data_IF_416539911618
#
_entry.id   IF_416539911618
#
_cell.length_a   1.000
_cell.length_b   1.000
_cell.length_c   1.000
_cell.angle_alpha   90.00
_cell.angle_beta   90.00
_cell.angle_gamma   90.00
#
_symmetry.space_group_name_H-M   'P 1'
#
loop_
_entity.id
_entity.type
_entity.pdbx_description
1 polymer ?
#
# COMPACT_ATOMS: atom_id res chain seq x y z
N UNK A 1 21.44 23.66 -24.12
CA UNK A 1 20.77 24.63 -24.82
C UNK A 1 21.54 26.09 -25.13
N UNK A 2 22.77 25.99 -24.60
CA UNK A 2 23.83 27.26 -24.61
C UNK A 2 25.15 26.76 -25.54
N UNK A 3 25.62 27.76 -26.81
CA UNK A 3 26.61 27.30 -27.43
C UNK A 3 28.09 27.58 -26.37
N UNK A 4 28.79 26.14 -26.61
CA UNK A 4 30.20 26.08 -25.31
C UNK A 4 30.54 25.06 -26.29
N UNK A 5 32.02 24.90 -25.99
CA UNK A 5 33.14 24.16 -26.35
C UNK A 5 32.70 22.48 -26.28
N UNK A 6 32.74 21.20 -26.78
CA UNK A 6 32.41 19.94 -26.84
C UNK A 6 33.71 19.34 -26.53
N UNK A 7 33.44 18.37 -25.22
CA UNK A 7 34.25 17.19 -25.12
C UNK A 7 33.77 15.60 -25.67
N UNK A 8 33.89 15.54 -26.83
CA UNK A 8 33.82 14.02 -27.23
C UNK A 8 34.71 12.63 -27.05
N UNK A 9 34.11 11.71 -27.32
CA UNK A 9 34.55 10.49 -26.13
C UNK A 9 35.96 10.05 -27.44
N UNK A 10 37.05 10.39 -26.75
CA UNK A 10 38.42 10.26 -27.26
C UNK A 10 39.19 8.50 -26.99
N UNK A 11 38.44 7.61 -27.07
CA UNK A 11 38.56 6.33 -26.65
C UNK A 11 39.51 6.26 -25.05
N UNK A 12 39.67 7.23 -24.11
CA UNK A 12 40.63 7.01 -23.01
C UNK A 12 39.47 7.02 -22.21
N UNK A 13 38.69 8.12 -22.63
CA UNK A 13 36.78 8.47 -21.86
C UNK A 13 36.21 8.28 -22.59
N UNK A 14 35.15 7.23 -21.75
CA UNK A 14 34.09 6.84 -22.47
C UNK A 14 32.49 7.31 -22.16
N UNK A 15 32.59 7.83 -21.30
CA UNK A 15 31.76 8.39 -20.53
C UNK A 15 31.17 9.86 -20.11
N UNK A 16 32.62 10.73 -20.70
CA UNK A 16 32.46 11.88 -19.90
C UNK A 16 32.58 12.86 -21.61
N UNK A 17 31.39 13.60 -21.41
CA UNK A 17 30.59 14.19 -22.84
C UNK A 17 30.45 15.12 -22.62
N UNK A 18 30.56 16.31 -23.16
CA UNK A 18 29.53 17.59 -23.06
C UNK A 18 29.96 18.09 -24.34
N UNK A 19 28.47 17.80 -24.58
CA UNK A 19 27.79 18.03 -26.04
C UNK A 19 26.60 19.06 -26.16
N UNK A 20 27.24 20.43 -26.99
CA UNK A 20 26.79 21.42 -27.21
C UNK A 20 25.69 21.62 -28.30
N UNK A 21 24.42 21.91 -27.50
CA UNK A 21 23.04 21.63 -28.42
C UNK A 21 22.09 22.79 -28.54
N UNK A 22 22.19 24.07 -28.52
CA UNK A 22 21.42 25.25 -28.57
C UNK A 22 20.44 25.18 -29.05
N UNK A 23 19.37 25.16 -28.47
CA UNK A 23 17.83 24.72 -28.83
C UNK A 23 17.42 25.56 -29.90
N UNK A 24 17.54 26.83 -30.44
CA UNK A 24 17.23 27.26 -31.79
C UNK A 24 17.92 26.77 -32.70
N UNK A 25 18.88 26.01 -32.95
CA UNK A 25 20.10 25.64 -33.58
C UNK A 25 19.23 24.35 -33.87
N UNK A 26 18.73 23.34 -33.11
CA UNK A 26 18.01 22.21 -33.53
C UNK A 26 16.92 22.28 -34.25
N UNK A 27 17.17 21.25 -35.72
CA UNK A 27 16.34 21.26 -37.13
C UNK A 27 14.98 20.60 -36.51
N UNK A 28 13.68 21.03 -36.76
CA UNK A 28 12.29 20.52 -35.82
C UNK A 28 11.63 21.33 -36.85
N UNK A 29 10.45 21.17 -37.05
CA UNK A 29 9.17 21.92 -37.64
C UNK A 29 8.22 22.67 -37.03
N UNK A 30 8.71 22.81 -35.47
CA UNK A 30 7.76 23.41 -34.20
C UNK A 30 8.95 22.66 -32.94
N UNK A 31 8.70 23.56 -31.67
CA UNK A 31 9.04 23.65 -30.27
C UNK A 31 8.97 22.29 -30.48
N UNK A 32 8.05 21.16 -30.08
CA UNK A 32 7.64 20.19 -29.92
C UNK A 32 8.57 18.93 -31.10
N UNK A 33 9.00 18.92 -32.17
CA UNK A 33 9.97 18.46 -32.26
C UNK A 33 11.66 18.86 -32.02
N UNK A 34 11.95 20.13 -32.12
CA UNK A 34 13.11 20.19 -31.39
C UNK A 34 13.57 19.61 -30.27
N UNK A 35 12.36 19.86 -29.19
CA UNK A 35 12.16 18.99 -27.67
C UNK A 35 12.75 17.42 -28.05
N UNK A 36 11.75 16.96 -28.93
CA UNK A 36 12.34 15.14 -29.24
C UNK A 36 13.62 15.13 -29.50
N UNK A 37 13.96 15.62 -30.73
CA UNK A 37 15.75 15.17 -31.32
C UNK A 37 16.45 15.81 -30.03
N UNK A 38 16.55 16.86 -29.29
CA UNK A 38 17.19 17.13 -27.76
C UNK A 38 16.77 15.74 -26.85
N UNK A 39 16.21 15.73 -27.02
CA UNK A 39 15.53 14.47 -25.83
C UNK A 39 16.92 13.06 -26.12
N UNK A 40 16.28 12.81 -27.59
CA UNK A 40 17.37 11.78 -28.70
C UNK A 40 18.47 11.61 -28.46
N UNK A 41 19.06 13.00 -28.33
CA UNK A 41 20.39 13.62 -28.25
C UNK A 41 20.95 13.35 -27.13
N UNK A 42 20.16 13.55 -25.98
CA UNK A 42 20.57 12.98 -24.83
C UNK A 42 20.69 11.73 -24.20
N UNK A 43 19.29 10.79 -24.72
CA UNK A 43 19.58 9.62 -24.47
C UNK A 43 21.03 8.51 -24.89
N UNK A 44 21.52 9.06 -26.63
CA UNK A 44 22.82 8.49 -27.48
C UNK A 44 23.59 8.56 -26.20
N UNK A 45 23.74 10.53 -26.17
CA UNK A 45 25.34 11.20 -25.53
C UNK A 45 25.28 10.33 -23.92
N UNK A 46 24.07 10.16 -23.16
CA UNK A 46 24.46 9.50 -21.83
C UNK A 46 24.40 7.85 -21.90
N UNK A 47 23.94 7.37 -23.16
CA UNK A 47 23.76 5.70 -23.20
C UNK A 47 22.45 5.26 -22.51
N UNK A 48 21.60 6.22 -22.64
CA UNK A 48 20.03 5.59 -21.56
C UNK A 48 19.60 4.68 -22.66
N UNK A 49 19.67 3.57 -22.01
CA UNK A 49 18.53 2.73 -22.57
C UNK A 49 16.95 2.65 -21.86
N UNK A 50 16.42 3.32 -22.68
CA UNK A 50 14.91 3.22 -22.82
C UNK A 50 14.19 2.04 -23.03
N UNK A 51 13.31 1.22 -21.97
CA UNK A 51 12.12 0.70 -22.34
C UNK A 51 10.84 0.80 -22.26
N UNK A 52 10.61 1.06 -23.38
CA UNK A 52 9.30 1.97 -23.75
C UNK A 52 8.44 0.74 -23.66
N UNK A 53 7.69 0.80 -22.55
CA UNK A 53 6.73 0.06 -22.29
C UNK A 53 5.26 1.54 -22.80
N UNK A 54 5.01 0.81 -24.04
CA UNK A 54 3.64 1.74 -24.82
C UNK A 54 2.67 1.11 -23.77
N UNK A 55 2.12 1.44 -23.11
CA UNK A 55 0.79 1.60 -22.00
C UNK A 55 -0.27 2.61 -22.81
N UNK A 56 -1.85 1.74 -23.29
CA UNK A 56 -2.24 2.41 -24.57
C UNK A 56 -3.05 3.06 -23.80
N UNK A 57 -2.99 4.23 -22.99
CA UNK A 57 -3.88 4.97 -22.51
C UNK A 57 -3.70 6.20 -23.06
N UNK A 58 -4.92 7.42 -23.22
CA UNK A 58 -4.89 8.62 -23.50
C UNK A 58 -4.88 9.45 -22.89
N UNK A 59 -3.90 9.20 -21.47
CA UNK A 59 -3.22 9.87 -20.40
C UNK A 59 -1.72 10.01 -20.80
N UNK A 60 -0.73 10.83 -20.19
CA UNK A 60 0.38 10.25 -19.37
C UNK A 60 0.49 9.54 -18.93
N UNK A 61 1.59 8.88 -19.05
CA UNK A 61 1.71 7.80 -18.31
C UNK A 61 3.37 7.17 -17.90
N UNK A 62 3.42 7.14 -16.12
CA UNK A 62 4.67 7.33 -16.17
C UNK A 62 5.07 7.31 -14.16
N UNK A 63 5.92 6.91 -13.71
CA UNK A 63 6.14 7.13 -12.66
C UNK A 63 5.92 8.64 -11.94
N UNK A 64 6.37 9.04 -12.70
CA UNK A 64 6.27 10.87 -12.42
C UNK A 64 4.44 11.26 -12.07
N UNK A 65 3.60 10.02 -12.20
CA UNK A 65 2.17 10.81 -11.85
C UNK A 65 2.14 9.74 -10.22
N UNK A 66 2.19 8.90 -9.75
CA UNK A 66 2.09 8.30 -8.65
C UNK A 66 1.33 8.78 -7.39
N UNK A 67 1.82 9.96 -7.01
CA UNK A 67 1.65 10.52 -6.16
C UNK A 67 0.64 12.26 -6.23
N UNK A 68 -0.17 11.93 -7.53
CA UNK A 68 -1.33 12.69 -7.61
C UNK A 68 -2.44 11.88 -7.04
N UNK A 69 -3.53 13.43 -6.22
CA UNK A 69 -4.33 13.45 -5.61
C UNK A 69 -4.95 13.92 -6.30
N UNK A 70 -6.51 13.57 -6.71
CA UNK A 70 -7.47 13.67 -7.07
C UNK A 70 -8.77 14.27 -6.25
N UNK A 71 -8.57 15.62 -6.03
CA UNK A 71 -9.24 16.00 -5.01
C UNK A 71 -10.79 16.22 -5.47
N UNK A 72 -11.47 16.46 -4.74
CA UNK A 72 -13.07 16.59 -4.83
C UNK A 72 -13.84 17.26 -6.05
N UNK A 73 -13.18 18.84 -5.85
CA UNK A 73 -13.48 19.37 -6.63
C UNK A 73 -12.99 19.17 -8.30
N UNK A 74 -11.79 18.50 -8.76
CA UNK A 74 -11.19 17.93 -9.38
C UNK A 74 -12.01 16.57 -10.14
N UNK A 75 -12.45 15.93 -9.44
CA UNK A 75 -13.44 14.56 -9.68
C UNK A 75 -13.94 14.83 -10.35
N UNK A 76 -13.85 13.41 -11.49
CA UNK A 76 -15.03 13.18 -12.33
C UNK A 76 -15.78 12.04 -11.81
N UNK A 77 -15.40 10.75 -11.21
CA UNK A 77 -15.98 9.67 -10.54
C UNK A 77 -15.11 9.25 -9.47
N UNK A 78 -15.57 8.29 -8.58
CA UNK A 78 -14.96 8.00 -7.60
C UNK A 78 -16.04 6.31 -7.21
N UNK A 79 -14.70 5.52 -6.93
CA UNK A 79 -15.05 3.66 -6.64
C UNK A 79 -14.61 3.55 -5.32
N UNK A 80 -15.29 2.72 -4.69
CA UNK A 80 -14.98 2.85 -3.36
C UNK A 80 -15.23 3.73 -2.49
N UNK A 81 -14.58 3.79 -0.97
CA UNK A 81 -14.62 4.81 0.09
C UNK A 81 -16.18 4.63 0.61
N UNK A 82 -16.40 5.88 0.76
CA UNK A 82 -18.11 5.91 1.93
C UNK A 82 -18.84 6.13 0.88
N UNK A 83 -19.27 5.98 -0.38
CA UNK A 83 -20.70 5.77 -0.82
C UNK A 83 -20.61 3.96 -2.25
N UNK A 84 -19.43 3.79 -2.04
CA UNK A 84 -19.71 2.38 -3.23
C UNK A 84 -18.57 2.02 -2.50
N UNK A 85 -18.71 0.68 -3.18
CA UNK A 85 -17.45 -0.42 -3.11
C UNK A 85 -16.66 -0.73 -4.17
N UNK A 86 -14.92 -0.82 -3.47
CA UNK A 86 -14.26 -0.93 -4.69
C UNK A 86 -13.59 -2.63 -4.10
N UNK A 87 -13.12 -3.39 -4.70
CA UNK A 87 -12.14 -4.11 -4.82
C UNK A 87 -11.32 -4.88 -6.22
N UNK A 88 -10.30 -5.42 -6.02
CA UNK A 88 -9.06 -5.73 -6.39
C UNK A 88 -8.43 -7.15 -6.51
N UNK A 89 -8.69 -7.91 -7.45
CA UNK A 89 -8.45 -9.66 -7.36
C UNK A 89 -7.84 -9.99 -8.34
N UNK A 90 -6.44 -10.50 -8.17
CA UNK A 90 -5.37 -10.82 -9.16
C UNK A 90 -5.04 -12.44 -8.24
N UNK A 91 -5.96 -13.18 -9.69
CA UNK A 91 -5.50 -14.75 -9.56
C UNK A 91 -5.39 -15.72 -10.94
N UNK A 92 -4.08 -16.84 -10.23
CA UNK A 92 -3.75 -17.71 -11.47
C UNK A 92 -4.88 -18.32 -11.80
N UNK A 93 -4.64 -18.56 -13.43
CA UNK A 93 -5.81 -19.50 -13.81
C UNK A 93 -4.86 -20.22 -15.33
N UNK A 94 -5.00 -21.49 -15.52
CA UNK A 94 -4.57 -22.43 -16.49
C UNK A 94 -4.41 -21.65 -17.28
N UNK A 95 -3.45 -22.02 -18.45
CA UNK A 95 -3.23 -21.03 -19.47
C UNK A 95 -3.77 -21.69 -20.89
N UNK A 96 -4.61 -22.62 -20.97
CA UNK A 96 -5.64 -22.55 -21.72
C UNK A 96 -6.96 -21.66 -21.70
N UNK A 97 -7.22 -21.68 -20.10
CA UNK A 97 -8.55 -20.87 -19.40
C UNK A 97 -8.35 -19.43 -19.73
N UNK A 98 -6.61 -18.56 -19.88
CA UNK A 98 -6.20 -16.88 -20.05
C UNK A 98 -6.40 -16.46 -21.59
N UNK A 99 -7.34 -16.00 -22.23
CA UNK A 99 -7.44 -14.88 -23.79
C UNK A 99 -6.36 -13.93 -23.25
N UNK A 100 -5.01 -14.09 -23.63
CA UNK A 100 -3.98 -12.38 -23.50
C UNK A 100 -4.62 -11.44 -23.70
N UNK A 101 -4.84 -10.59 -23.27
CA UNK A 101 -4.79 -8.92 -23.90
C UNK A 101 -6.13 -9.17 -23.57
N UNK A 102 -7.34 -9.64 -23.52
CA UNK A 102 -9.07 -9.63 -23.58
C UNK A 102 -8.69 -8.65 -21.80
N UNK A 103 -9.68 -7.63 -22.74
CA UNK A 103 -9.94 -6.55 -20.96
C UNK A 103 -11.88 -6.26 -21.95
N UNK A 104 -12.19 -6.57 -20.81
CA UNK A 104 -14.03 -6.59 -20.68
C UNK A 104 -14.20 -6.09 -19.46
N UNK A 105 -15.18 -4.98 -19.88
CA UNK A 105 -16.52 -4.45 -18.91
C UNK A 105 -17.41 -4.74 -19.20
N UNK A 106 -18.04 -5.64 -17.55
CA UNK A 106 -19.64 -6.43 -17.60
C UNK A 106 -20.16 -5.06 -16.70
N UNK A 107 -21.28 -4.32 -17.39
CA UNK A 107 -21.78 -3.31 -16.91
C UNK A 107 -21.87 -2.52 -17.05
N UNK A 108 -22.14 -0.91 -16.83
CA UNK A 108 -22.49 0.29 -16.92
C UNK A 108 -21.54 0.68 -16.68
N UNK A 109 -20.47 1.68 -17.52
CA UNK A 109 -19.62 2.87 -17.66
C UNK A 109 -19.99 3.91 -16.76
N UNK A 110 -18.88 4.90 -16.65
CA UNK A 110 -19.73 5.62 -15.56
C UNK A 110 -19.82 7.56 -16.63
N UNK A 111 -20.44 7.38 -17.33
CA UNK A 111 -20.55 8.26 -18.34
C UNK A 111 -21.87 9.06 -18.00
N UNK A 112 -23.02 8.03 -17.99
CA UNK A 112 -24.22 8.60 -17.37
C UNK A 112 -24.31 9.00 -15.85
N UNK A 113 -23.10 8.97 -14.75
CA UNK A 113 -22.97 9.26 -13.38
C UNK A 113 -22.78 10.52 -13.61
N UNK A 114 -23.52 11.39 -13.01
CA UNK A 114 -23.30 12.69 -12.55
C UNK A 114 -21.75 12.98 -12.12
N UNK A 115 -21.64 14.29 -12.27
CA UNK A 115 -20.10 14.13 -11.95
C UNK A 115 -20.06 14.41 -10.23
N UNK A 116 -18.86 14.21 -10.11
CA UNK A 116 -18.40 13.89 -8.49
C UNK A 116 -18.88 12.83 -8.07
N UNK A 117 -20.22 12.05 -8.82
CA UNK A 117 -20.57 10.75 -8.11
C UNK A 117 -19.81 9.69 -8.14
N UNK A 118 -20.34 8.29 -7.59
CA UNK A 118 -19.86 7.45 -7.21
C UNK A 118 -20.57 5.99 -7.99
N UNK A 119 -19.62 5.22 -8.28
CA UNK A 119 -20.27 3.63 -8.63
C UNK A 119 -19.32 2.63 -7.99
N UNK A 120 -20.02 1.70 -7.67
CA UNK A 120 -19.04 0.36 -7.12
C UNK A 120 -18.19 -0.21 -8.45
N UNK A 121 -16.89 -1.13 -8.01
CA UNK A 121 -15.91 -1.11 -8.96
C UNK A 121 -15.20 -2.44 -8.76
N UNK A 122 -15.32 -3.76 -9.51
CA UNK A 122 -14.68 -4.85 -9.52
C UNK A 122 -13.33 -4.67 -10.26
N UNK A 123 -12.05 -5.20 -9.93
CA UNK A 123 -11.16 -5.43 -11.15
C UNK A 123 -10.96 -6.70 -10.89
N UNK A 124 -11.09 -7.57 -11.95
CA UNK A 124 -10.76 -8.97 -11.86
C UNK A 124 -9.57 -8.96 -12.61
N UNK A 125 -8.49 -9.69 -12.48
CA UNK A 125 -7.20 -10.07 -13.25
C UNK A 125 -6.83 -11.53 -12.95
N UNK A 126 -7.15 -12.54 -14.68
CA UNK A 126 -6.37 -13.15 -14.18
C UNK A 126 -5.11 -13.25 -15.37
N UNK A 127 -4.09 -14.18 -14.09
CA UNK A 127 -2.66 -13.98 -14.84
C UNK A 127 -2.43 -15.68 -15.54
N UNK A 128 -1.81 -15.92 -16.57
CA UNK A 128 -1.18 -17.76 -16.51
C UNK A 128 0.20 -17.09 -16.97
N UNK A 129 1.16 -17.98 -16.29
CA UNK A 129 2.48 -18.19 -17.01
C UNK A 129 3.42 -19.23 -16.46
N UNK A 130 3.90 -19.79 -17.48
CA UNK A 130 5.25 -21.40 -16.97
C UNK A 130 5.68 -20.93 -15.48
N UNK A 131 6.32 -19.44 -14.83
CA UNK A 131 6.66 -19.32 -13.92
C UNK A 131 5.98 -19.16 -13.10
N UNK A 132 4.50 -19.16 -13.39
CA UNK A 132 3.54 -18.01 -12.31
C UNK A 132 3.33 -19.53 -11.51
N UNK A 133 3.27 -18.96 -9.99
CA UNK A 133 2.61 -19.65 -8.32
C UNK A 133 1.68 -18.72 -7.82
N UNK A 134 0.88 -19.95 -7.45
CA UNK A 134 0.04 -19.48 -6.43
C UNK A 134 0.38 -18.12 -5.35
N UNK A 135 1.35 -18.62 -4.83
CA UNK A 135 2.39 -17.64 -3.94
C UNK A 135 2.65 -16.49 -4.92
N UNK A 136 2.60 -15.98 -5.85
CA UNK A 136 3.22 -14.87 -6.21
C UNK A 136 1.90 -13.77 -6.72
N UNK A 137 0.47 -14.82 -6.63
CA UNK A 137 -0.78 -13.84 -6.39
C UNK A 137 -0.77 -12.22 -5.72
N UNK A 138 -0.47 -12.40 -4.39
CA UNK A 138 -0.27 -11.15 -3.86
C UNK A 138 0.77 -10.24 -4.11
N UNK A 139 1.80 -10.62 -4.60
CA UNK A 139 2.50 -10.04 -5.21
C UNK A 139 2.47 -9.08 -5.95
N UNK A 140 1.79 -9.74 -6.77
CA UNK A 140 1.33 -9.19 -8.46
C UNK A 140 0.05 -8.42 -8.29
N UNK A 141 -0.53 -8.85 -7.58
CA UNK A 141 -2.20 -7.98 -7.02
C UNK A 141 -2.01 -6.55 -6.33
N UNK A 142 -0.37 -6.42 -5.70
CA UNK A 142 -0.74 -5.28 -5.20
C UNK A 142 0.10 -4.35 -6.02
N UNK A 143 0.62 -4.76 -7.10
CA UNK A 143 1.00 -3.83 -8.20
C UNK A 143 0.08 -3.31 -9.22
N UNK A 144 -1.43 -3.51 -9.09
CA UNK A 144 -2.58 -2.68 -9.47
C UNK A 144 -2.44 -1.42 -9.03
N UNK A 145 -2.30 -1.61 -7.83
CA UNK A 145 -2.22 -0.06 -7.40
C UNK A 145 -1.23 1.35 -7.81
N UNK A 146 0.24 0.81 -8.19
CA UNK A 146 1.34 1.23 -8.49
C UNK A 146 1.13 1.29 -10.37
N UNK A 147 0.27 0.70 -10.75
CA UNK A 147 0.15 0.24 -12.23
C UNK A 147 -0.79 1.49 -12.48
N UNK A 148 -2.06 1.27 -11.68
CA UNK A 148 -3.39 2.24 -11.86
C UNK A 148 -2.63 4.31 -11.65
N UNK A 149 -2.06 4.35 -10.74
CA UNK A 149 -1.71 5.19 -10.03
C UNK A 149 -0.40 5.74 -11.11
N UNK A 150 0.23 5.21 -12.11
CA UNK A 150 1.37 5.55 -13.28
C UNK A 150 0.51 6.50 -14.37
N UNK A 151 -1.30 6.43 -13.97
CA UNK A 151 -2.07 7.03 -15.15
C UNK A 151 -2.07 8.87 -14.85
N UNK A 152 -1.52 9.42 -15.24
CA UNK A 152 -1.99 11.24 -14.92
C UNK A 152 -3.28 11.34 -14.74
N UNK A 153 -3.99 11.76 -14.16
CA UNK A 153 -5.17 12.23 -13.34
C UNK A 153 -5.99 11.23 -12.59
N UNK A 154 -5.26 10.01 -12.47
CA UNK A 154 -6.58 8.58 -11.87
C UNK A 154 -5.13 8.40 -10.55
N UNK A 155 -6.18 8.27 -9.31
CA UNK A 155 -5.41 8.05 -7.90
C UNK A 155 -6.28 6.83 -7.38
N UNK A 156 -5.48 5.67 -6.73
CA UNK A 156 -5.70 4.68 -6.39
C UNK A 156 -5.15 4.29 -4.97
N UNK A 157 -5.81 4.07 -4.29
CA UNK A 157 -5.42 3.77 -2.80
C UNK A 157 -5.95 2.82 -2.33
N UNK A 158 -5.58 2.01 -0.80
CA UNK A 158 -6.26 0.67 -0.14
C UNK A 158 -5.40 -0.16 -1.66
N UNK A 159 -6.16 -1.43 -1.49
CA UNK A 159 -6.23 -3.13 -2.09
C UNK A 159 -6.64 -3.92 -1.83
N UNK A 160 -7.26 -5.10 -2.05
CA UNK A 160 -8.38 -6.16 -2.04
C UNK A 160 -9.31 -5.80 -2.16
N UNK A 161 -9.83 -5.35 -0.96
CA UNK A 161 -11.56 -5.53 -1.04
C UNK A 161 -11.52 -4.21 -0.42
N UNK A 162 -11.11 -3.28 0.05
CA UNK A 162 -10.95 -1.66 0.39
C UNK A 162 -10.38 -0.86 -0.47
N UNK A 163 -10.29 -1.28 -2.14
CA UNK A 163 -9.71 -0.19 -3.28
C UNK A 163 -10.45 0.62 -3.06
N UNK A 164 -9.64 2.11 -3.28
CA UNK A 164 -10.65 3.09 -3.54
C UNK A 164 -9.54 4.00 -4.81
N UNK A 165 -10.78 4.43 -5.86
CA UNK A 165 -9.83 4.75 -6.85
C UNK A 165 -11.03 6.16 -7.34
N UNK A 166 -10.24 7.13 -7.85
CA UNK A 166 -10.58 8.25 -8.61
C UNK A 166 -10.05 8.87 -9.72
N UNK A 167 -10.75 9.06 -10.86
CA UNK A 167 -10.79 9.54 -11.98
C UNK A 167 -10.94 11.06 -11.95
N UNK A 168 -10.13 11.78 -12.29
CA UNK A 168 -10.01 13.53 -12.60
C UNK A 168 -10.85 14.10 -13.77
N UNK A 169 -11.64 15.13 -13.74
CA UNK A 169 -12.18 15.18 -14.83
C UNK A 169 -11.14 15.40 -16.14
N UNK A 170 -10.01 16.12 -16.46
CA UNK A 170 -9.07 16.27 -17.32
C UNK A 170 -8.62 15.04 -17.49
N UNK A 171 -8.43 13.92 -17.03
CA UNK A 171 -8.24 12.28 -17.72
C UNK A 171 -9.57 11.64 -17.96
N UNK A 172 -11.11 12.08 -17.82
CA UNK A 172 -11.93 11.83 -18.78
C UNK A 172 -11.88 12.48 -20.12
N UNK A 173 -12.06 13.53 -19.69
CA UNK A 173 -11.88 14.61 -21.40
C UNK A 173 -11.08 14.12 -22.61
N UNK A 174 -10.06 14.06 -21.78
CA UNK A 174 -9.16 13.25 -22.86
C UNK A 174 -9.21 11.72 -23.06
N UNK A 175 -10.18 10.94 -22.55
CA UNK A 175 -11.13 9.54 -23.41
C UNK A 175 -10.68 8.66 -22.10
N UNK A 176 -10.23 8.86 -20.73
CA UNK A 176 -9.68 7.79 -20.15
C UNK A 176 -11.12 6.89 -19.69
N UNK A 177 -11.32 5.83 -19.84
CA UNK A 177 -12.64 5.22 -19.23
C UNK A 177 -11.72 4.22 -18.61
N UNK A 178 -12.75 3.20 -17.88
CA UNK A 178 -12.47 1.68 -17.16
C UNK A 178 -11.63 1.10 -18.13
N UNK A 179 -11.99 0.66 -19.40
CA UNK A 179 -11.21 0.16 -20.39
C UNK A 179 -9.72 0.22 -20.18
N UNK A 180 -9.58 1.27 -19.70
CA UNK A 180 -7.63 1.70 -19.46
C UNK A 180 -7.45 1.17 -18.92
N UNK A 181 -8.44 0.87 -17.63
CA UNK A 181 -7.86 0.11 -16.43
C UNK A 181 -7.00 -1.13 -17.00
N UNK A 182 -7.75 -2.06 -17.61
CA UNK A 182 -7.55 -3.07 -17.81
C UNK A 182 -6.09 -3.19 -18.65
N UNK A 183 -6.37 -2.22 -19.39
CA UNK A 183 -4.88 -2.11 -20.46
C UNK A 183 -3.94 -1.61 -20.16
N UNK A 184 -3.65 -0.75 -18.96
CA UNK A 184 -2.57 -0.40 -18.11
C UNK A 184 -2.44 -1.62 -17.42
N UNK A 185 -3.16 -2.56 -16.95
CA UNK A 185 -2.66 -3.77 -16.25
C UNK A 185 -2.05 -5.06 -17.43
N UNK A 186 -2.71 -5.13 -18.11
CA UNK A 186 -2.73 -6.07 -19.15
C UNK A 186 -0.51 -5.28 -19.43
N UNK A 187 -0.25 -4.56 -20.03
CA UNK A 187 0.91 -3.72 -20.36
C UNK A 187 2.32 -3.69 -19.51
N UNK A 188 1.39 -3.45 -18.46
CA UNK A 188 2.82 -3.53 -17.04
C UNK A 188 2.86 -4.78 -16.06
N UNK A 189 2.36 -5.28 -15.94
CA UNK A 189 1.94 -7.00 -16.06
C UNK A 189 2.80 -7.50 -17.08
N UNK A 190 3.13 -7.47 -18.24
CA UNK A 190 4.14 -7.96 -19.28
C UNK A 190 5.56 -7.53 -19.12
N UNK A 191 5.66 -6.06 -19.06
CA UNK A 191 6.40 -5.49 -19.25
C UNK A 191 7.71 -5.57 -17.60
N UNK A 192 6.79 -5.95 -16.48
CA UNK A 192 7.96 -6.02 -15.37
C UNK A 192 7.71 -7.24 -15.04
N UNK A 193 7.15 -8.27 -15.16
CA UNK A 193 6.52 -9.77 -14.91
C UNK A 193 6.55 -10.62 -15.79
N UNK A 194 7.25 -10.40 -17.31
CA UNK A 194 6.82 -11.25 -18.04
C UNK A 194 8.01 -11.93 -18.36
N UNK A 195 8.76 -12.56 -17.06
CA UNK A 195 9.20 -13.79 -16.89
C UNK A 195 8.53 -14.61 -16.44
N UNK A 196 7.55 -14.56 -15.87
CA UNK A 196 6.49 -15.04 -14.63
C UNK A 196 5.51 -15.31 -15.32
N UNK A 197 4.53 -14.18 -15.90
CA UNK A 197 3.48 -14.26 -16.52
C UNK A 197 3.35 -14.18 -18.09
N UNK A 198 3.12 -15.11 -18.60
CA UNK A 198 2.92 -15.33 -20.31
C UNK A 198 1.39 -14.62 -20.79
N UNK A 199 0.52 -14.95 -19.74
CA UNK A 199 -1.15 -14.05 -20.70
C UNK A 199 -1.60 -12.97 -18.87
N UNK A 200 -2.38 -12.69 -19.67
CA UNK A 200 -3.06 -11.26 -18.58
C UNK A 200 -4.79 -11.26 -19.33
N UNK A 201 -5.42 -11.62 -18.78
CA UNK A 201 -6.78 -11.32 -18.79
C UNK A 201 -7.88 -10.25 -17.62
N UNK A 202 -8.17 -9.17 -18.03
CA UNK A 202 -9.11 -8.44 -17.49
C UNK A 202 -9.94 -8.22 -17.58
N UNK A 203 -11.26 -8.42 -16.22
CA UNK A 203 -12.29 -7.99 -16.43
C UNK A 203 -12.97 -6.83 -15.46
N UNK A 204 -13.32 -6.41 -15.82
CA UNK A 204 -13.84 -4.45 -14.81
C UNK A 204 -15.31 -4.82 -14.94
N UNK A 205 -15.88 -5.15 -13.60
CA UNK A 205 -17.17 -5.20 -13.13
C UNK A 205 -17.83 -3.86 -12.61
N UNK A 206 -18.57 -3.63 -13.18
CA UNK A 206 -19.52 -2.22 -12.24
C UNK A 206 -21.32 -3.20 -12.52
N UNK A 207 -21.42 -3.92 -13.01
CA UNK A 207 -22.89 -4.79 -12.56
C UNK A 207 -22.98 -5.34 -11.06
N UNK A 208 -24.09 -5.18 -10.26
CA UNK A 208 -23.94 -5.23 -8.88
C UNK A 208 -23.90 -6.89 -8.58
N UNK A 209 -24.75 -7.59 -9.30
CA UNK A 209 -24.78 -9.01 -8.54
C UNK A 209 -23.34 -9.95 -9.08
N UNK A 210 -22.95 -9.59 -10.24
CA UNK A 210 -21.25 -9.67 -10.34
C UNK A 210 -20.45 -9.22 -9.83
N UNK A 211 -20.17 -8.69 -9.02
CA UNK A 211 -19.55 -7.26 -8.10
C UNK A 211 -19.70 -8.37 -6.54
N UNK A 212 -21.48 -8.48 -6.63
CA UNK A 212 -21.17 -9.38 -5.20
C UNK A 212 -20.72 -10.61 -5.05
N UNK A 213 -20.93 -11.42 -6.35
CA UNK A 213 -20.11 -12.69 -6.27
C UNK A 213 -18.79 -13.04 -6.41
N UNK A 214 -17.84 -11.74 -6.94
CA UNK A 214 -16.53 -12.14 -7.17
C UNK A 214 -16.17 -11.46 -6.26
N UNK A 215 -16.54 -10.51 -5.51
CA UNK A 215 -16.02 -10.21 -4.02
C UNK A 215 -16.19 -11.17 -2.76
N UNK A 216 -17.33 -11.90 -2.90
CA UNK A 216 -17.31 -12.90 -1.98
C UNK A 216 -15.53 -14.22 -2.60
N UNK A 217 -15.80 -14.37 -3.65
CA UNK A 217 -14.47 -15.31 -4.05
C UNK A 217 -13.64 -14.36 -3.78
N UNK A 218 -13.03 -13.67 -4.06
CA UNK A 218 -11.88 -12.68 -4.17
C UNK A 218 -11.68 -12.85 -2.10
N UNK A 219 -12.80 -12.44 -1.35
CA UNK A 219 -12.56 -12.51 0.38
C UNK A 219 -12.00 -13.76 0.87
N UNK A 220 -12.53 -15.31 0.08
CA UNK A 220 -12.01 -16.46 0.55
C UNK A 220 -10.47 -16.59 0.02
N UNK A 221 -10.38 -15.64 -0.88
CA UNK A 221 -8.64 -16.37 -1.59
C UNK A 221 -8.06 -15.23 -0.14
N UNK A 222 -8.59 -13.92 0.09
CA UNK A 222 -7.64 -13.03 1.16
C UNK A 222 -7.65 -13.66 2.22
N UNK A 223 -8.55 -14.49 3.12
CA UNK A 223 -8.46 -15.08 3.81
C UNK A 223 -7.74 -16.70 4.24
N UNK A 224 -7.42 -17.12 2.71
CA UNK A 224 -6.85 -18.05 2.85
C UNK A 224 -5.32 -17.83 2.43
N UNK A 225 -4.96 -16.85 2.32
CA UNK A 225 -3.51 -16.31 2.22
C UNK A 225 -3.21 -15.48 3.22
N UNK A 226 -4.45 -15.04 4.11
CA UNK A 226 -3.69 -14.49 5.65
C UNK A 226 -3.70 -15.69 6.45
N UNK A 227 -4.20 -16.80 6.26
CA UNK A 227 -4.06 -17.79 7.39
C UNK A 227 -2.66 -18.67 6.98
N UNK A 228 -1.99 -18.98 6.15
CA UNK A 228 -1.00 -19.62 5.54
C UNK A 228 0.16 -18.57 6.37
N UNK A 229 0.66 -18.03 7.11
CA UNK A 229 1.46 -17.62 7.75
C UNK A 229 1.51 -17.77 9.28
N UNK A 230 0.59 -18.40 9.56
CA UNK A 230 0.22 -18.83 10.80
C UNK A 230 0.97 -19.84 11.63
N UNK A 231 1.70 -20.00 11.01
CA UNK A 231 2.82 -21.02 11.29
C UNK A 231 4.47 -20.30 11.59
N UNK A 232 4.53 -18.98 10.94
CA UNK A 232 5.94 -18.52 10.66
C UNK A 232 5.81 -17.60 12.11
N UNK A 233 6.77 -17.85 13.21
CA UNK A 233 7.11 -16.92 14.10
C UNK A 233 8.40 -16.02 13.79
N UNK A 234 8.51 -14.79 14.48
CA UNK A 234 9.66 -13.92 14.19
C UNK A 234 11.15 -14.58 14.96
N UNK A 235 11.22 -15.11 15.46
CA UNK A 235 11.72 -16.24 16.03
C UNK A 235 12.66 -17.53 15.49
N UNK A 236 11.56 -17.89 14.40
CA UNK A 236 11.95 -18.90 13.28
C UNK A 236 12.89 -18.40 12.30
N UNK A 237 12.73 -17.44 12.45
CA UNK A 237 13.33 -16.72 10.99
C UNK A 237 14.53 -15.79 11.48
N UNK A 238 15.74 -15.94 10.26
CA UNK A 238 17.23 -15.42 10.99
C UNK A 238 17.05 -13.70 10.09
N UNK A 239 16.16 -13.93 8.93
CA UNK A 239 15.87 -12.52 8.14
C UNK A 239 14.32 -11.65 8.10
N UNK A 240 14.26 -10.53 8.16
CA UNK A 240 12.88 -10.09 7.97
C UNK A 240 13.40 -9.57 6.31
N UNK A 241 12.04 -8.45 5.80
CA UNK A 241 12.10 -8.13 4.69
C UNK A 241 11.81 -6.12 4.65
N UNK A 242 12.38 -5.61 4.31
CA UNK A 242 12.24 -4.05 3.63
C UNK A 242 11.04 -4.00 2.97
N UNK A 243 10.39 -2.81 2.96
CA UNK A 243 9.62 -2.56 1.39
C UNK A 243 9.80 -0.89 1.36
N UNK A 244 10.24 -0.74 0.03
CA UNK A 244 10.42 0.61 -0.22
C UNK A 244 9.53 1.16 -0.81
N UNK A 245 8.69 0.57 -1.59
CA UNK A 245 7.32 0.80 -2.49
C UNK A 245 6.81 2.18 -2.07
N UNK A 246 6.14 2.53 -1.11
CA UNK A 246 5.67 3.73 -0.77
C UNK A 246 6.93 5.17 -1.13
N UNK A 247 8.16 4.77 -1.37
CA UNK A 247 9.05 5.89 -1.32
C UNK A 247 8.50 6.96 -2.29
N UNK A 248 8.09 6.19 -3.35
CA UNK A 248 7.21 7.26 -4.49
C UNK A 248 6.76 8.85 -4.05
N UNK A 249 5.84 8.44 -2.87
CA UNK A 249 5.26 9.67 -2.00
C UNK A 249 5.27 10.20 -0.72
N UNK A 250 6.13 8.88 -0.18
CA UNK A 250 7.21 9.37 1.55
C UNK A 250 8.27 8.77 1.06
N UNK A 251 9.32 9.87 0.92
CA UNK A 251 10.69 9.20 0.47
C UNK A 251 11.82 8.41 1.40
N UNK A 252 10.89 9.15 2.78
CA UNK A 252 12.10 8.52 3.67
C UNK A 252 11.35 7.35 4.72
N UNK A 253 10.40 7.42 3.88
CA UNK A 253 9.66 6.01 4.71
C UNK A 253 10.64 4.66 4.24
N UNK A 254 10.37 3.48 4.93
CA UNK A 254 10.95 2.15 5.59
C UNK A 254 9.80 1.42 6.20
N UNK A 255 8.85 0.45 5.32
CA UNK A 255 8.72 -0.71 6.08
C UNK A 255 9.68 -1.95 6.24
N UNK A 256 9.46 -2.49 7.45
CA UNK A 256 10.26 -3.65 7.82
C UNK A 256 9.08 -4.59 8.62
N UNK A 257 8.70 -5.68 7.35
CA UNK A 257 8.35 -6.71 7.42
C UNK A 257 8.65 -7.90 8.25
N UNK A 258 8.06 -8.50 9.06
CA UNK A 258 8.36 -9.85 9.82
C UNK A 258 7.42 -10.43 9.47
N UNK A 259 7.79 -12.14 10.03
CA UNK A 259 6.27 -13.31 9.79
C UNK A 259 5.14 -12.78 10.84
N UNK A 260 5.53 -12.16 11.66
CA UNK A 260 4.53 -11.48 13.15
C UNK A 260 4.06 -9.99 12.89
N UNK A 261 4.69 -9.32 11.89
CA UNK A 261 4.41 -8.09 11.41
C UNK A 261 4.73 -7.90 10.44
N UNK A 262 3.11 -7.78 9.48
CA UNK A 262 2.95 -7.47 7.70
C UNK A 262 3.24 -6.12 7.53
N UNK A 263 3.15 -6.12 6.66
CA UNK A 263 3.27 -4.40 6.52
C UNK A 263 2.07 -3.74 6.65
N UNK A 264 2.25 -2.43 6.85
CA UNK A 264 1.13 -1.44 7.19
C UNK A 264 -0.38 -0.94 6.01
N UNK A 265 0.51 -1.42 4.99
CA UNK A 265 -0.55 -1.82 3.59
C UNK A 265 -1.88 -2.72 3.73
N UNK A 266 -1.16 -3.52 4.77
CA UNK A 266 -1.97 -5.30 4.64
C UNK A 266 -2.01 -5.93 3.47
N UNK A 267 -1.38 -5.50 2.54
CA UNK A 267 -1.59 -6.93 1.67
C UNK A 267 0.11 -7.48 1.17
N UNK A 268 1.25 -6.95 2.21
CA UNK A 268 2.21 -7.48 1.66
C UNK A 268 2.89 -7.82 3.34
N UNK A 269 2.97 -9.25 3.53
CA UNK A 269 3.86 -10.05 4.25
C UNK A 269 4.91 -10.44 4.09
N UNK A 270 5.07 -11.67 5.46
CA UNK A 270 6.49 -12.16 4.92
C UNK A 270 7.00 -12.71 3.36
N UNK A 271 6.27 -13.72 3.57
CA UNK A 271 6.12 -14.09 2.16
C UNK A 271 5.99 -13.76 0.92
N UNK A 272 5.54 -12.82 0.96
CA UNK A 272 5.35 -11.80 0.04
C UNK A 272 6.30 -11.14 -0.38
N UNK A 273 7.23 -10.59 0.79
CA UNK A 273 8.22 -10.19 -0.01
C UNK A 273 9.14 -10.81 0.16
N UNK A 274 9.48 -11.66 0.48
CA UNK A 274 10.57 -13.18 0.17
C UNK A 274 10.43 -13.27 -1.64
N UNK A 275 9.00 -13.77 -1.63
CA UNK A 275 8.31 -14.25 -3.37
C UNK A 275 8.74 -12.51 -4.28
N UNK A 276 8.51 -11.60 -3.58
CA UNK A 276 8.78 -10.67 -4.60
C UNK A 276 10.42 -10.25 -4.88
N UNK A 277 11.06 -10.62 -3.71
CA UNK A 277 12.55 -10.03 -3.67
C UNK A 277 13.10 -11.39 -5.11
N UNK A 278 12.76 -12.76 -4.51
CA UNK A 278 13.25 -13.93 -5.77
C UNK A 278 12.80 -13.76 -7.31
N UNK A 279 11.51 -12.79 -7.61
CA UNK A 279 11.28 -12.08 -8.40
C UNK A 279 12.03 -11.38 -8.95
N UNK A 280 12.56 -10.36 -8.42
CA UNK A 280 13.09 -9.05 -8.61
C UNK A 280 14.22 -8.75 -7.21
N UNK A 281 15.31 -9.35 -7.82
CA UNK A 281 16.48 -9.14 -6.91
C UNK A 281 16.45 -7.53 -6.22
N UNK A 282 16.47 -6.58 -7.66
CA UNK A 282 17.10 -5.34 -7.78
C UNK A 282 15.36 -4.33 -7.41
N UNK A 283 14.21 -5.38 -6.55
CA UNK A 283 13.07 -4.60 -6.31
C UNK A 283 13.29 -3.94 -4.94
N UNK A 284 11.94 -3.50 -4.67
CA UNK A 284 11.69 -3.04 -3.71
C UNK A 284 11.52 -3.44 -2.05
N UNK A 285 11.74 -4.73 -2.35
CA UNK A 285 11.41 -5.97 -1.32
C UNK A 285 13.05 -6.33 -1.24
N UNK A 286 14.18 -6.10 0.15
CA UNK A 286 15.00 -6.46 0.01
C UNK A 286 15.18 -7.23 1.28
N UNK A 287 16.33 -8.39 1.40
CA UNK A 287 16.27 -9.12 2.81
C UNK A 287 16.92 -8.53 4.03
N UNK A 288 16.78 -8.08 5.08
CA UNK A 288 17.01 -7.70 6.22
C UNK A 288 18.01 -8.78 6.91
N UNK A 289 19.03 -9.12 6.93
CA UNK A 289 20.01 -9.74 8.08
C UNK A 289 19.57 -9.09 9.21
N UNK A 290 19.07 -9.80 10.49
CA UNK A 290 18.81 -9.51 11.73
C UNK A 290 20.29 -8.96 12.53
N UNK A 291 21.53 -9.33 12.32
CA UNK A 291 22.71 -9.74 13.33
C UNK A 291 22.57 -9.30 14.69
N UNK A 292 22.92 -8.95 15.51
CA UNK A 292 22.64 -8.63 16.87
C UNK A 292 21.33 -8.43 17.46
N UNK A 293 20.59 -8.93 18.21
CA UNK A 293 19.49 -8.54 18.65
C UNK A 293 19.80 -7.42 19.91
N UNK A 294 19.93 -6.44 20.71
CA UNK A 294 19.86 -5.52 20.98
C UNK A 294 18.85 -5.42 22.12
N UNK A 295 17.65 -5.63 22.04
CA UNK A 295 16.46 -6.07 22.60
C UNK A 295 15.69 -6.63 22.28
N UNK A 296 15.47 -7.59 22.79
CA UNK A 296 13.96 -9.44 22.33
C UNK A 296 12.82 -8.37 22.60
N UNK A 297 12.63 -7.66 23.66
CA UNK A 297 11.55 -7.08 24.05
C UNK A 297 10.94 -6.17 23.02
N UNK A 298 11.43 -4.67 22.70
CA UNK A 298 11.36 -3.79 22.15
C UNK A 298 11.17 -4.64 20.86
N UNK A 299 12.42 -5.56 20.66
CA UNK A 299 12.45 -5.18 18.89
C UNK A 299 13.98 -4.84 18.25
N UNK A 300 14.14 -4.11 19.25
CA UNK A 300 15.77 -3.76 18.54
C UNK A 300 16.78 -4.76 17.94
N UNK A 301 16.95 -4.53 16.63
CA UNK A 301 18.38 -5.37 15.98
C UNK A 301 19.25 -4.60 15.20
N UNK A 302 20.68 -4.80 15.33
CA UNK A 302 21.54 -3.99 14.41
C UNK A 302 21.31 -4.16 13.14
N UNK A 303 21.08 -4.81 12.39
CA UNK A 303 20.59 -4.98 11.16
C UNK A 303 19.50 -4.18 10.55
N UNK A 304 18.32 -4.15 11.52
CA UNK A 304 17.37 -3.68 11.39
C UNK A 304 17.97 -1.71 11.01
N UNK A 305 18.35 -1.42 12.13
CA UNK A 305 18.43 0.08 12.69
C UNK A 305 19.77 0.38 11.16
N UNK A 306 20.30 -0.48 11.08
CA UNK A 306 21.75 -0.52 10.00
C UNK A 306 20.29 0.15 8.31
N UNK A 307 19.86 -1.11 8.30
CA UNK A 307 19.01 -1.14 6.86
C UNK A 307 18.05 0.17 6.51
N UNK A 308 17.42 0.70 7.29
CA UNK A 308 16.77 1.26 8.32
C UNK A 308 17.01 3.07 8.19
N UNK A 309 18.29 3.18 8.54
CA UNK A 309 19.76 4.45 8.66
C UNK A 309 19.34 4.98 6.72
N UNK A 310 20.23 3.73 6.13
CA UNK A 310 20.12 3.64 5.01
C UNK A 310 19.23 3.61 4.07
N UNK A 311 17.87 3.38 3.53
CA UNK A 311 16.72 3.55 3.15
C UNK A 311 15.98 4.43 3.30
N UNK A 312 16.72 4.72 4.70
CA UNK A 312 15.29 6.35 5.30
C UNK A 312 16.14 7.89 4.67
N UNK A 313 17.41 7.47 4.27
CA UNK A 313 18.55 8.58 4.10
C UNK A 313 18.79 9.26 5.33
N UNK A 314 19.15 8.61 5.89
CA UNK A 314 19.65 8.69 7.95
C UNK A 314 18.67 9.58 8.61
N UNK A 315 17.74 9.46 7.82
CA UNK A 315 15.93 10.24 9.03
C UNK A 315 16.02 9.30 9.83
N UNK A 316 16.11 7.75 10.26
CA UNK A 316 15.41 7.01 10.87
C UNK A 316 16.66 6.27 10.98
N UNK A 317 17.14 6.50 13.00
CA UNK A 317 18.43 5.83 13.10
C UNK A 317 18.22 4.23 14.18
N UNK A 318 16.74 4.24 14.52
CA UNK A 318 16.59 2.82 15.22
C UNK A 318 14.87 2.68 15.01
N UNK A 319 14.52 1.45 14.82
CA UNK A 319 13.03 1.10 14.78
C UNK A 319 13.01 -0.01 15.89
N UNK A 320 11.98 0.21 16.88
CA UNK A 320 11.48 -0.35 17.34
C UNK A 320 10.40 -1.55 16.34
N UNK A 321 10.74 -2.82 17.25
CA UNK A 321 9.33 -3.74 16.27
C UNK A 321 8.05 -4.05 16.78
N UNK A 322 8.16 -3.45 18.24
CA UNK A 322 7.44 -4.47 19.55
C UNK A 322 6.92 -3.01 20.15
N UNK A 323 7.03 -2.20 19.77
CA UNK A 323 6.74 -0.42 20.81
C UNK A 323 6.38 0.65 20.01
N UNK A 324 4.71 0.85 20.26
CA UNK A 324 4.83 2.15 19.75
C UNK A 324 5.56 3.81 20.29
N UNK A 325 5.81 3.27 21.54
CA UNK A 325 5.65 4.51 22.56
C UNK A 325 7.78 4.85 22.27
N UNK A 326 8.46 3.86 21.80
CA UNK A 326 9.65 4.25 21.55
C UNK A 326 10.15 4.10 20.31
N UNK A 327 10.25 4.33 19.43
CA UNK A 327 11.22 4.77 18.38
C UNK A 327 10.67 3.71 17.22
N UNK A 328 8.69 4.22 16.67
CA UNK A 328 7.90 2.91 16.08
C UNK A 328 8.79 3.52 14.55
N UNK A 329 8.16 2.52 14.16
CA UNK A 329 8.05 2.25 12.44
C UNK A 329 7.23 3.64 12.16
N UNK A 330 8.19 4.02 10.77
CA UNK A 330 7.03 4.93 10.14
C UNK A 330 6.07 4.57 9.36
N UNK A 331 5.21 5.01 9.30
CA UNK A 331 4.21 5.28 8.16
C UNK A 331 4.41 5.72 7.02
N UNK A 332 3.63 5.38 5.61
CA UNK A 332 3.64 6.32 4.76
C UNK A 332 2.48 7.10 4.45
N UNK A 333 1.22 6.11 4.49
CA UNK A 333 -0.22 6.96 4.35
C UNK A 333 -0.92 6.05 3.35
N UNK A 334 -0.85 4.13 3.50
CA UNK A 334 -1.17 3.24 2.95
C UNK A 334 -2.29 2.42 3.88
N UNK A 335 -1.63 2.91 5.49
CA UNK A 335 -2.30 2.12 6.43
C UNK A 335 -3.42 1.28 6.61
N UNK A 336 -3.89 0.83 7.17
CA UNK A 336 -5.51 -0.46 7.18
C UNK A 336 -6.33 0.75 8.39
N UNK A 337 -5.21 0.63 9.25
CA UNK A 337 -5.59 0.83 10.56
C UNK A 337 -4.84 1.98 11.05
N UNK A 338 -5.25 2.81 11.92
CA UNK A 338 -4.34 3.91 13.19
C UNK A 338 -4.45 3.07 14.24
N UNK A 339 -3.23 3.05 14.98
CA UNK A 339 -3.28 2.87 16.19
C UNK A 339 -2.61 4.26 17.08
N UNK A 340 -3.36 4.50 18.19
CA UNK A 340 -2.85 5.74 19.04
C UNK A 340 -3.25 5.77 20.84
N UNK A 341 -2.01 6.21 21.15
CA UNK A 341 -1.98 6.29 22.25
C UNK A 341 -3.41 7.21 22.80
N UNK A 342 -4.32 6.72 24.08
CA UNK A 342 -5.07 7.74 24.93
C UNK A 342 -4.74 7.62 26.47
N UNK A 343 -3.71 8.82 26.75
CA UNK A 343 -2.44 8.69 28.11
C UNK A 343 -3.88 8.29 28.99
N UNK A 344 -4.74 8.76 29.11
CA UNK A 344 -6.14 8.95 30.39
C UNK A 344 -6.71 7.23 30.69
N UNK A 345 -6.76 6.56 29.35
CA UNK A 345 -6.82 5.38 29.53
C UNK A 345 -5.78 4.57 29.62
N UNK A 346 -4.98 4.39 30.09
CA UNK A 346 -3.44 3.91 30.08
C UNK A 346 -3.76 3.00 28.91
N UNK A 347 -3.83 3.45 27.66
CA UNK A 347 -4.41 2.16 26.68
C UNK A 347 -4.23 2.92 24.75
N UNK A 348 -4.39 2.43 23.80
CA UNK A 348 -4.66 2.67 22.40
C UNK A 348 -5.99 2.73 22.26
N UNK A 349 -6.59 3.74 21.58
CA UNK A 349 -7.97 3.60 20.07
C UNK A 349 -7.02 2.82 19.10
N UNK A 350 -7.64 2.16 18.16
CA UNK A 350 -7.55 1.76 16.71
C UNK A 350 -8.66 2.08 15.96
N UNK A 351 -8.16 2.97 15.24
CA UNK A 351 -9.75 3.21 13.98
C UNK A 351 -9.47 2.95 12.65
N UNK A 352 -10.18 1.85 12.19
CA UNK A 352 -10.10 1.71 10.56
C UNK A 352 -9.92 2.90 9.51
N UNK A 353 -9.59 2.89 8.21
CA UNK A 353 -9.75 3.66 7.38
C UNK A 353 -11.57 4.01 7.06
N UNK A 354 -11.67 2.85 6.87
CA UNK A 354 -13.22 2.65 6.22
C UNK A 354 -14.34 3.20 7.79
N UNK A 355 -13.71 3.57 8.65
CA UNK A 355 -14.67 4.36 9.66
C UNK A 355 -14.45 6.23 9.66
N UNK A 356 -15.75 6.35 9.34
CA UNK A 356 -15.34 7.81 9.22
C UNK A 356 -16.22 8.54 10.08
N UNK A 357 -16.33 7.98 11.38
CA UNK A 357 -16.76 8.40 12.53
C UNK A 357 -15.77 9.38 13.26
N UNK A 358 -16.55 10.09 14.22
CA UNK A 358 -15.25 11.27 15.43
C UNK A 358 -14.75 9.69 16.44
N UNK A 359 -13.14 9.35 16.47
CA UNK A 359 -12.79 9.05 17.66
C UNK A 359 -12.44 10.04 19.24
N UNK A 360 -12.16 9.16 20.03
CA UNK A 360 -12.29 9.89 21.53
C UNK A 360 -10.80 10.74 21.20
N UNK A 361 -9.97 10.70 20.53
CA UNK A 361 -9.21 11.75 20.32
C UNK A 361 -9.59 13.07 19.81
N UNK A 362 -10.53 13.05 19.61
CA UNK A 362 -11.67 14.42 18.90
C UNK A 362 -11.21 14.42 17.17
N UNK A 363 -10.56 13.67 16.66
CA UNK A 363 -10.28 13.56 15.38
C UNK A 363 -10.63 11.92 14.51
N UNK A 364 -11.09 12.38 13.38
CA UNK A 364 -11.65 11.48 12.49
C UNK A 364 -10.00 11.04 11.61
N UNK A 365 -10.24 9.14 11.39
CA UNK A 365 -9.47 8.88 10.71
C UNK A 365 -8.01 9.68 9.38
N UNK A 366 -9.02 10.66 8.74
CA UNK A 366 -8.41 11.24 7.50
C UNK A 366 -7.67 12.03 8.18
N UNK A 367 -7.70 12.83 9.40
CA UNK A 367 -7.19 13.84 9.81
C UNK A 367 -6.08 13.01 10.80
N UNK A 368 -5.95 12.45 11.56
CA UNK A 368 -4.90 11.30 11.92
C UNK A 368 -4.18 10.61 10.97
N UNK A 369 -4.74 10.26 9.56
CA UNK A 369 -3.59 10.04 9.01
C UNK A 369 -2.92 11.06 8.71
N UNK A 370 -3.40 12.12 7.79
CA UNK A 370 -2.64 13.22 7.74
C UNK A 370 -1.69 13.93 8.28
N UNK A 371 -1.73 13.52 10.04
CA UNK A 371 -0.60 13.38 10.91
C UNK A 371 0.60 12.31 10.82
N UNK A 372 0.27 11.41 10.73
CA UNK A 372 1.35 9.74 10.99
C UNK A 372 1.69 9.59 9.58
N UNK A 373 1.34 10.27 8.50
CA UNK A 373 1.66 9.85 7.07
C UNK A 373 2.87 11.00 6.91
N UNK A 374 3.92 10.06 5.35
CA UNK A 374 4.73 11.26 5.23
C UNK A 374 6.43 10.28 5.54
N UNK A 375 6.32 9.26 6.24
CA UNK A 375 7.59 8.38 6.80
C UNK A 375 8.27 9.38 8.02
N UNK A 376 7.64 9.85 8.90
CA UNK A 376 7.80 10.40 10.33
C UNK A 376 7.62 9.58 11.62
N UNK A 377 8.39 9.49 12.22
CA UNK A 377 8.16 8.79 13.62
C UNK A 377 7.52 9.36 14.93
N UNK A 378 6.76 8.90 14.82
CA UNK A 378 5.84 9.19 15.81
C UNK A 378 5.45 8.62 16.95
N UNK A 379 6.11 8.53 18.28
CA UNK A 379 6.15 8.32 19.58
C UNK A 379 4.49 8.16 20.08
N UNK A 380 4.30 7.21 20.10
CA UNK A 380 2.31 6.82 20.66
C UNK A 380 1.61 6.57 19.65
N UNK A 381 2.17 6.93 18.11
CA UNK A 381 1.10 6.63 17.07
C UNK A 381 1.51 5.79 16.24
N UNK A 382 1.00 4.84 15.57
CA UNK A 382 1.46 4.19 14.12
C UNK A 382 0.15 3.48 13.32
N UNK A 383 0.69 3.68 12.04
CA UNK A 383 0.32 2.96 10.90
C UNK A 383 -0.15 1.58 10.96
N UNK A 384 -0.91 0.60 10.56
CA UNK A 384 -0.77 -0.27 10.51
C UNK A 384 -1.81 -1.47 9.92
N UNK A 385 -1.73 -2.50 9.28
CA UNK A 385 -2.54 -3.50 8.59
C UNK A 385 -3.23 -4.02 9.30
N UNK A 386 -4.62 -4.36 9.61
CA UNK A 386 -5.37 -4.72 10.30
C UNK A 386 -5.25 -6.07 10.69
N UNK A 387 -4.77 -6.99 10.09
CA UNK A 387 -4.43 -7.86 10.68
C UNK A 387 -2.20 -8.37 11.82
N UNK A 388 -2.33 -7.44 12.18
CA UNK A 388 -1.34 -6.89 13.00
C UNK A 388 -1.57 -7.04 13.87
N UNK A 389 -3.13 -6.45 14.14
CA UNK A 389 -4.25 -6.18 15.56
C UNK A 389 -4.03 -8.03 16.27
N UNK A 390 -3.88 -8.92 15.06
CA UNK A 390 -4.12 -10.24 15.67
C UNK A 390 -2.73 -11.17 15.83
N UNK A 391 -1.84 -10.09 16.05
CA UNK A 391 -0.15 -10.84 15.94
C UNK A 391 0.33 -10.76 17.43
N UNK A 392 1.02 -12.08 18.12
CA UNK A 392 1.43 -12.05 19.21
C UNK A 392 2.46 -10.78 19.55
N UNK A 393 2.43 -10.27 18.36
CA UNK A 393 4.02 -9.19 18.74
C UNK A 393 3.15 -7.49 18.35
N UNK A 394 1.67 -7.52 18.53
CA UNK A 394 0.80 -6.08 18.29
C UNK A 394 1.52 -5.57 19.29
N UNK A 395 2.42 -4.82 19.87
CA UNK A 395 3.04 -3.76 20.34
C UNK A 395 3.58 -4.12 21.98
N UNK A 396 3.92 -5.60 21.99
CA UNK A 396 3.85 -6.50 22.52
C UNK A 396 4.58 -6.01 24.20
N UNK A 397 5.68 -5.00 23.71
CA UNK A 397 6.76 -4.54 24.70
C UNK A 397 5.92 -3.51 25.35
N UNK A 398 4.91 -2.80 24.95
CA UNK A 398 4.03 -1.95 25.59
C UNK A 398 2.76 -2.60 26.10
N UNK A 399 2.04 -3.98 26.05
CA UNK A 399 1.57 -4.39 26.98
C UNK A 399 0.10 -5.41 25.85
N UNK A 400 0.43 -4.88 24.71
CA UNK A 400 0.28 -5.89 23.81
C UNK A 400 -1.23 -5.36 22.98
N UNK A 401 -2.35 -6.65 23.08
CA UNK A 401 -3.98 -6.59 22.63
C UNK A 401 -4.78 -5.95 23.97
N UNK A 402 -4.09 -5.81 25.44
CA UNK A 402 -4.50 -5.88 26.16
C UNK A 402 -4.57 -4.01 26.85
N UNK A 403 -3.95 -3.07 25.55
CA UNK A 403 -3.60 -1.57 25.48
C UNK A 403 -4.76 -1.57 24.72
N UNK A 404 -5.61 -2.69 23.86
CA UNK A 404 -6.88 -1.84 22.92
C UNK A 404 -7.86 -1.38 23.94
N UNK A 405 -8.11 -0.18 23.98
CA UNK A 405 -9.26 0.39 25.19
C UNK A 405 -10.65 0.66 23.99
N UNK A 406 -10.54 1.00 22.90
CA UNK A 406 -11.19 1.88 21.88
C UNK A 406 -10.92 1.34 20.69
N UNK A 407 -12.07 0.65 19.67
CA UNK A 407 -11.77 -0.26 17.95
C UNK A 407 -13.15 0.32 17.22
N UNK A 408 -12.62 0.71 16.07
CA UNK A 408 -14.34 0.98 15.35
C UNK A 408 -14.75 -0.38 15.01
N UNK A 409 -16.03 -0.43 14.86
CA UNK A 409 -17.33 -1.24 14.96
C UNK A 409 -16.71 -2.37 14.29
N UNK A 410 -16.48 -1.90 12.82
CA UNK A 410 -16.23 -2.46 11.94
C UNK A 410 -15.27 -3.70 11.70
N UNK A 411 -14.36 -3.24 12.47
CA UNK A 411 -13.09 -4.46 13.08
C UNK A 411 -13.67 -5.50 13.73
N UNK A 412 -14.93 -5.26 14.70
CA UNK A 412 -14.85 -6.15 15.77
C UNK A 412 -15.98 -6.98 14.81
N UNK A 413 -16.55 -6.06 13.81
CA UNK A 413 -17.50 -7.13 12.82
C UNK A 413 -16.66 -7.93 12.07
N UNK A 414 -15.69 -7.16 11.26
CA UNK A 414 -15.54 -8.29 10.41
C UNK A 414 -14.21 -9.15 10.63
N UNK A 415 -13.59 -9.08 11.92
CA UNK A 415 -12.73 -9.94 12.47
C UNK A 415 -12.99 -10.68 13.99
N UNK A 416 -14.46 -10.87 13.84
CA UNK A 416 -15.06 -11.35 15.02
C UNK A 416 -14.53 -12.41 15.61
N UNK A 417 -14.08 -13.35 14.88
CA UNK A 417 -13.60 -15.17 14.78
C UNK A 417 -12.10 -14.89 15.45
N UNK A 418 -11.57 -13.75 14.70
CA UNK A 418 -10.40 -13.55 14.84
C UNK A 418 -9.65 -12.86 15.83
N UNK A 419 -10.29 -11.87 16.24
CA UNK A 419 -10.44 -11.28 18.14
C UNK A 419 -11.25 -11.94 18.84
N UNK A 420 -11.58 -13.01 18.63
CA UNK A 420 -12.33 -14.13 19.69
C UNK A 420 -11.17 -14.68 20.15
N UNK A 421 -9.88 -15.29 19.25
CA UNK A 421 -9.04 -15.87 18.96
C UNK A 421 -8.04 -15.22 20.06
N UNK A 422 -7.53 -14.11 19.48
CA UNK A 422 -7.15 -12.93 20.23
C UNK A 422 -7.25 -12.73 21.85
N UNK A 423 -7.98 -12.81 22.18
CA UNK A 423 -9.09 -12.40 23.85
C UNK A 423 -8.84 -13.93 24.71
N UNK A 424 -8.89 -14.82 23.24
CA UNK A 424 -8.91 -16.29 24.58
C UNK A 424 -7.45 -16.39 24.80
N UNK A 425 -6.51 -15.92 23.71
CA UNK A 425 -5.09 -15.92 23.79
C UNK A 425 -4.56 -15.32 24.89
N UNK A 426 -4.91 -13.74 25.35
CA UNK A 426 -4.58 -12.96 26.50
C UNK A 426 -5.01 -13.30 27.47
N UNK A 427 -6.31 -14.64 27.49
CA UNK A 427 -6.63 -15.24 29.34
C UNK A 427 -7.70 -14.36 29.49
N UNK A 428 -8.84 -13.10 28.26
CA UNK A 428 -9.85 -12.69 29.36
C UNK A 428 -10.60 -13.09 27.99
N UNK A 429 -11.51 -13.78 27.52
CA UNK A 429 -12.55 -13.97 26.76
C UNK A 429 -13.81 -12.80 26.14
N UNK A 430 -13.86 -12.42 27.56
CA UNK A 430 -14.67 -11.25 27.27
C UNK A 430 -14.01 -9.89 27.09
N UNK A 431 -12.20 -9.95 26.40
CA UNK A 431 -11.80 -8.45 26.58
C UNK A 431 -12.16 -7.66 25.06
N UNK A 432 -13.05 -8.42 24.31
CA UNK A 432 -13.40 -7.76 22.81
C UNK A 432 -14.82 -6.96 22.82
N UNK A 433 -15.39 -7.79 24.02
CA UNK A 433 -16.81 -6.90 24.72
C UNK A 433 -16.55 -5.65 25.44
N UNK A 434 -15.29 -5.50 26.57
CA UNK A 434 -14.90 -4.42 27.13
C UNK A 434 -14.51 -3.42 26.01
N UNK A 435 -13.78 -3.64 25.47
CA UNK A 435 -13.69 -2.03 24.07
C UNK A 435 -14.52 -1.56 24.03
N UNK A 436 -14.47 -0.13 23.99
CA UNK A 436 -15.85 0.91 23.70
C UNK A 436 -15.30 0.44 22.12
N UNK A 437 -16.30 1.48 21.24
CA UNK A 437 -16.44 1.43 19.93
C UNK A 437 -17.25 2.66 19.73
N UNK A 438 -17.51 3.19 18.60
CA UNK A 438 -17.83 4.79 18.45
C UNK A 438 -19.85 4.68 17.86
N UNK A 439 -20.42 3.24 18.60
CA UNK A 439 -21.13 3.23 18.75
C UNK A 439 -22.06 4.02 20.37
N UNK A 440 -21.14 3.39 21.12
CA UNK A 440 -21.51 4.04 22.53
C UNK A 440 -20.27 5.50 22.85
N UNK A 441 -19.11 5.80 22.49
CA UNK A 441 -18.22 6.29 23.00
C UNK A 441 -17.77 7.01 21.72
N UNK A 442 -17.62 8.05 22.05
CA UNK A 442 -17.00 9.19 20.72
C UNK A 442 -16.10 10.38 21.87
N UNK A 443 -16.00 10.40 23.12
CA UNK A 443 -14.74 11.60 23.72
C UNK A 443 -14.20 10.41 24.54
N UNK A 444 -13.06 11.12 25.58
CA UNK A 444 -12.56 10.68 26.39
C UNK A 444 -12.99 10.58 27.67
N UNK A 445 -14.21 11.28 28.03
CA UNK A 445 -14.80 11.19 29.45
C UNK A 445 -15.88 9.89 29.43
N UNK A 446 -16.63 9.84 28.15
CA UNK A 446 -17.22 8.60 27.98
C UNK A 446 -16.41 7.42 28.06
N UNK A 447 -15.33 7.30 26.95
CA UNK A 447 -14.62 6.17 27.19
C UNK A 447 -14.21 6.20 28.49
N UNK A 448 -13.47 6.34 29.66
CA UNK A 448 -13.33 6.62 31.20
C UNK A 448 -14.11 5.69 31.49
N UNK A 449 -15.38 6.20 31.30
CA UNK A 449 -16.42 5.86 32.18
C UNK A 449 -16.70 4.30 31.56
N UNK A 450 -16.99 3.99 30.56
CA UNK A 450 -16.98 2.83 29.77
C UNK A 450 -16.26 1.81 30.46
N UNK A 451 -14.74 2.18 30.30
CA UNK A 451 -13.36 0.73 30.40
C UNK A 451 -13.87 0.75 32.00
N UNK A 452 -14.54 1.87 33.11
CA UNK A 452 -14.10 1.36 34.59
C UNK A 452 -16.03 1.04 34.61
N UNK A 453 -16.93 0.86 33.92
CA UNK A 453 -18.19 0.55 33.95
C UNK A 453 -17.87 -1.54 33.61
N UNK A 454 -17.24 -1.51 32.65
CA UNK A 454 -16.72 -2.56 32.02
C UNK A 454 -15.18 -3.26 32.49
N UNK A 455 -14.78 -2.52 33.94
CA UNK A 455 -12.95 -3.49 34.29
C UNK A 455 -12.33 -3.73 33.32
N UNK A 456 -11.91 -2.42 32.32
CA UNK A 456 -11.18 -2.98 31.22
C UNK A 456 -9.56 -2.97 31.85
N UNK A 457 -8.90 -4.25 31.50
CA UNK A 457 -7.54 -4.26 31.94
C UNK A 457 -6.62 -3.44 31.86
N UNK A 458 -6.21 -2.62 31.16
CA UNK A 458 -5.53 -1.82 30.39
C UNK A 458 -5.27 -0.51 31.89
N UNK A 459 -6.74 0.03 32.84
CA UNK A 459 -6.88 0.43 33.92
C UNK A 459 -6.24 0.44 34.73
N UNK A 460 -5.43 -1.35 35.01
CA UNK A 460 -4.68 -2.03 36.55
C UNK A 460 -3.25 -2.19 35.49
N UNK A 461 -3.21 -2.03 34.34
CA UNK A 461 -1.79 -2.26 33.82
C UNK A 461 -0.86 -1.22 34.33
N UNK A 462 0.43 -1.04 34.63
CA UNK A 462 1.03 -0.18 34.64
C UNK A 462 1.36 0.79 33.78
N UNK A 463 1.82 2.08 33.98
CA UNK A 463 1.71 3.19 32.87
C UNK A 463 2.03 2.52 31.68
N UNK A 464 1.62 2.80 30.76
CA UNK A 464 2.04 2.62 29.28
C UNK A 464 3.53 3.73 28.86
N UNK A 465 3.70 4.86 29.69
CA UNK A 465 4.46 5.66 29.44
C UNK A 465 5.42 6.40 31.13
#
# INVERSE_FOLDING_TARGET
DTVIPEILPTGITTYEHVVSMPFNEIEGKDDLERAERLVQKCIEVRGVKIKVTKVPVPVPYGSAFEGEVVRRADMRIEFGGKYSRAFEYLHMAPLNEVVDGRVEVVGPGFEEVPEQGHMDLGIVVKVAGRGMQEDFEPVLERQIHYFINGASGVQHIGQRDIAWIRISKAAAEKGFNLEHLGKILHARFHADFGAIVDKVEVTIFTDPDRIAEWLQEARKAYDRRNKRLADLTDESVNEFYSCTLCQSFAPNHVCVISPQRLGLCGAYNWLDCKASYNINPTGPNQPIKLGTCIDPVKGYWTGINEYARIASHGTVEEVSMYSIMENPMTACGCFECIVMLVPEANGVMVVSREDSSMTPAGMTFSTLAGMVGGGIQTPGVMGVGKYYLLSPKFISADGGFKRVVWMSSILKETMAEELKAVATREGDPELISRIADERYVVTVEELLAWLEEHNHPALAMPPIF
#
